data_IF_516960784803
#
_entry.id   IF_516960784803
#
_cell.length_a   1.000
_cell.length_b   1.000
_cell.length_c   1.000
_cell.angle_alpha   90.00
_cell.angle_beta   90.00
_cell.angle_gamma   90.00
#
_symmetry.space_group_name_H-M   'P 1'
#
loop_
_entity.id
_entity.type
_entity.pdbx_description
1 polymer ?
#
# COMPACT_ATOMS: atom_id res chain seq x y z
N UNK A 1 -9.05 30.90 -7.60
CA UNK A 1 -8.32 30.90 -7.30
C UNK A 1 -7.57 29.58 -7.69
N UNK A 2 -7.10 28.57 -8.26
CA UNK A 2 -6.18 27.37 -8.63
C UNK A 2 -4.96 27.34 -8.43
N UNK A 3 -3.59 26.95 -8.22
CA UNK A 3 -2.30 26.77 -8.31
C UNK A 3 -2.16 24.96 -8.63
N UNK A 4 -1.51 24.62 -10.00
CA UNK A 4 -0.85 23.38 -9.70
C UNK A 4 0.18 23.47 -8.38
N UNK A 5 0.17 22.66 -7.60
CA UNK A 5 1.21 21.78 -6.44
C UNK A 5 2.01 20.60 -7.02
N UNK A 6 1.51 19.99 -7.84
CA UNK A 6 2.89 19.06 -8.15
C UNK A 6 1.76 17.57 -8.90
N UNK A 7 3.01 16.75 -9.34
CA UNK A 7 2.01 15.37 -10.09
C UNK A 7 1.29 14.82 -9.60
N UNK A 8 0.80 14.53 -8.34
CA UNK A 8 0.26 13.59 -7.08
C UNK A 8 0.45 12.57 -7.62
N UNK A 9 2.01 12.21 -7.42
CA UNK A 9 2.78 10.88 -6.73
C UNK A 9 2.87 11.02 -5.68
N UNK A 10 2.92 11.91 -4.24
CA UNK A 10 2.97 11.95 -3.15
C UNK A 10 1.76 12.53 -2.77
N UNK A 11 1.82 12.22 -1.45
CA UNK A 11 0.58 12.94 -0.91
C UNK A 11 1.06 12.63 1.19
N UNK A 12 0.57 13.98 1.46
CA UNK A 12 1.13 14.06 2.86
C UNK A 12 -0.16 14.10 3.49
N UNK A 13 -0.24 12.80 4.40
CA UNK A 13 -1.61 12.98 5.27
C UNK A 13 -1.01 13.15 7.03
N UNK A 14 -2.00 12.71 7.93
CA UNK A 14 -2.12 12.35 9.06
C UNK A 14 -1.79 11.18 9.51
N UNK A 15 -0.88 10.61 10.55
CA UNK A 15 -0.89 8.99 10.53
C UNK A 15 -2.00 9.27 11.79
N UNK A 16 -2.65 8.27 11.51
CA UNK A 16 -3.32 7.95 12.55
C UNK A 16 -2.88 6.53 13.79
N UNK A 17 -1.75 6.22 13.53
CA UNK A 17 -0.67 5.33 14.60
C UNK A 17 0.66 5.41 13.84
N UNK A 18 1.12 4.68 14.79
CA UNK A 18 2.62 5.25 14.38
C UNK A 18 3.20 3.66 13.06
N UNK A 19 3.44 4.60 11.93
CA UNK A 19 4.25 4.36 11.04
C UNK A 19 5.34 4.15 10.26
N UNK A 20 5.84 2.71 10.25
CA UNK A 20 7.27 3.07 9.83
C UNK A 20 7.31 3.74 8.45
N UNK A 21 8.74 3.61 7.83
CA UNK A 21 9.53 4.12 6.62
C UNK A 21 9.29 2.82 6.34
N UNK A 22 8.96 2.33 4.63
CA UNK A 22 8.41 1.12 3.62
C UNK A 22 7.34 0.60 4.14
N UNK A 23 6.43 0.85 4.75
CA UNK A 23 5.29 0.05 5.01
C UNK A 23 4.08 0.57 4.25
N UNK A 24 3.35 -0.34 3.64
CA UNK A 24 1.70 0.29 3.01
C UNK A 24 1.42 0.51 4.37
N UNK A 25 0.57 1.83 3.92
CA UNK A 25 -0.53 2.50 4.76
C UNK A 25 -1.80 2.63 3.56
N UNK A 26 -3.27 2.52 4.41
CA UNK A 26 -4.37 3.21 3.83
C UNK A 26 -4.81 4.63 4.80
N UNK A 27 -4.78 5.50 4.38
CA UNK A 27 -5.08 6.69 5.23
C UNK A 27 -5.51 7.90 4.74
N UNK A 28 -6.27 8.38 5.57
CA UNK A 28 -6.62 9.60 4.76
C UNK A 28 -7.62 9.15 3.10
N UNK A 29 -8.15 8.14 2.77
CA UNK A 29 -8.48 7.58 1.81
C UNK A 29 -7.05 7.16 0.42
N UNK A 30 -6.08 7.25 1.18
CA UNK A 30 -4.77 7.21 0.46
C UNK A 30 -4.57 6.23 0.99
N UNK A 31 -3.97 5.10 -0.51
CA UNK A 31 -3.27 3.72 -0.47
C UNK A 31 -1.78 3.93 -1.04
N UNK A 32 -0.84 4.02 -0.10
CA UNK A 32 0.81 3.65 -0.46
C UNK A 32 1.90 3.43 0.38
N UNK A 33 3.22 3.71 -0.18
CA UNK A 33 4.30 3.50 0.32
C UNK A 33 4.65 4.39 1.71
N UNK A 34 4.61 4.16 3.16
CA UNK A 34 5.22 5.35 3.94
C UNK A 34 7.17 5.47 3.28
N UNK A 35 6.96 7.10 2.61
CA UNK A 35 8.52 7.17 2.52
C UNK A 35 9.31 7.94 3.90
N UNK A 36 8.90 7.82 5.04
CA UNK A 36 9.01 8.53 6.01
C UNK A 36 8.45 7.61 7.79
N UNK A 37 9.20 7.66 8.44
CA UNK A 37 8.46 6.96 10.00
C UNK A 37 7.62 8.28 10.43
N UNK A 38 6.92 7.73 10.89
CA UNK A 38 5.73 9.13 11.39
C UNK A 38 4.92 8.45 12.68
N UNK A 39 4.82 9.16 14.04
CA UNK A 39 4.00 9.15 14.91
C UNK A 39 2.95 9.10 14.98
N UNK A 40 1.65 8.67 15.72
CA UNK A 40 0.01 8.85 15.90
C UNK A 40 0.10 10.79 16.02
N UNK A 41 -0.37 11.40 15.20
CA UNK A 41 -0.97 12.85 15.08
C UNK A 41 0.15 12.92 14.22
N UNK A 42 1.32 12.84 13.44
CA UNK A 42 2.02 13.03 12.84
C UNK A 42 2.19 13.12 11.48
N UNK A 43 2.59 14.19 10.49
CA UNK A 43 2.60 13.82 9.27
C UNK A 43 4.15 13.07 8.70
N UNK A 44 2.82 11.62 7.57
CA UNK A 44 3.46 11.33 7.01
C UNK A 44 3.53 11.01 5.18
N UNK A 45 4.45 11.00 4.72
CA UNK A 45 4.21 10.97 3.34
C UNK A 45 3.93 9.66 2.70
N UNK A 46 3.37 9.50 2.31
CA UNK A 46 2.74 8.19 0.94
C UNK A 46 3.49 8.55 -0.63
N UNK A 47 3.86 7.46 -1.08
CA UNK A 47 3.87 7.43 -2.32
C UNK A 47 2.94 6.72 -2.69
N UNK A 48 2.10 7.01 -3.95
CA UNK A 48 1.03 6.61 -3.92
C UNK A 48 1.19 6.44 -6.14
N UNK A 49 2.39 7.10 -6.33
CA UNK A 49 2.26 6.91 -7.58
C UNK A 49 1.84 5.52 -7.95
N UNK A 50 1.28 5.10 -9.55
CA UNK A 50 1.55 3.98 -10.38
C UNK A 50 2.97 3.53 -10.17
N UNK A 51 3.34 2.21 -9.80
CA UNK A 51 4.80 1.76 -9.46
C UNK A 51 4.89 -0.10 -9.12
N UNK A 52 5.60 -0.37 -9.54
CA UNK A 52 6.39 -1.43 -8.99
C UNK A 52 6.93 -1.66 -7.64
N UNK A 53 6.18 -2.08 -6.70
CA UNK A 53 6.79 -2.30 -5.03
C UNK A 53 7.14 -3.94 -5.19
N UNK A 54 8.19 -4.05 -4.43
CA UNK A 54 8.85 -5.44 -3.90
C UNK A 54 8.19 -5.02 -1.99
N UNK A 55 7.68 -6.14 -1.61
CA UNK A 55 7.27 -5.97 -0.28
C UNK A 55 6.95 -7.44 0.45
N UNK A 56 7.18 -7.73 1.62
CA UNK A 56 7.04 -8.70 2.53
C UNK A 56 5.73 -8.77 3.48
N UNK A 57 4.68 -7.32 3.33
CA UNK A 57 3.88 -7.16 4.13
C UNK A 57 2.66 -8.16 3.83
N UNK A 58 2.58 -8.84 3.45
CA UNK A 58 1.65 -9.95 2.99
C UNK A 58 1.05 -10.97 3.87
N UNK A 59 -0.28 -11.22 4.10
CA UNK A 59 -0.89 -12.73 4.75
C UNK A 59 -0.12 -13.78 4.18
N UNK A 60 0.43 -14.57 4.85
CA UNK A 60 1.76 -15.13 4.46
C UNK A 60 1.00 -16.73 4.05
N UNK A 61 0.19 -16.52 4.56
CA UNK A 61 -0.69 -18.02 4.33
C UNK A 61 -1.31 -17.94 2.37
N UNK A 62 -1.71 -16.79 2.14
CA UNK A 62 -2.30 -16.59 0.43
C UNK A 62 -1.22 -17.52 -0.53
N UNK A 63 -1.13 -17.51 -1.44
CA UNK A 63 -0.37 -17.80 -2.64
C UNK A 63 0.32 -16.74 -3.31
N UNK A 64 -0.14 -15.44 -3.75
CA UNK A 64 0.15 -14.49 -4.41
C UNK A 64 0.88 -14.74 -5.67
N UNK A 65 0.08 -15.53 -6.54
CA UNK A 65 0.49 -15.99 -8.23
C UNK A 65 0.83 -14.76 -8.80
N UNK A 66 1.57 -14.48 -9.98
CA UNK A 66 1.35 -13.84 -10.57
C UNK A 66 -0.02 -13.23 -11.22
N UNK A 67 0.00 -11.97 -11.68
CA UNK A 67 -1.49 -12.14 -12.32
C UNK A 67 -2.45 -11.65 -11.31
N UNK A 68 -2.49 -12.20 -9.39
CA UNK A 68 -3.33 -12.33 -8.94
C UNK A 68 -3.57 -10.83 -8.16
N UNK A 69 -5.15 -10.54 -7.85
CA UNK A 69 -5.57 -9.20 -7.39
C UNK A 69 -4.85 -9.08 -6.42
N UNK A 70 -4.30 -7.78 -5.39
CA UNK A 70 -3.97 -7.60 -4.08
C UNK A 70 -4.88 -6.79 -3.87
N UNK A 71 -5.35 -7.14 -2.52
CA UNK A 71 -6.31 -6.67 -1.59
C UNK A 71 -5.67 -5.98 -0.45
N UNK A 72 -5.73 -5.07 0.06
CA UNK A 72 -5.41 -4.52 1.58
C UNK A 72 -6.57 -4.94 2.46
N UNK A 73 -5.84 -5.74 3.77
CA UNK A 73 -6.41 -5.97 4.99
C UNK A 73 -6.29 -4.52 5.76
N UNK A 74 -7.42 -3.72 6.01
CA UNK A 74 -7.11 -2.55 6.99
C UNK A 74 -6.98 -3.13 8.59
N UNK A 75 -7.79 -4.41 8.36
CA UNK A 75 -8.05 -4.73 10.01
C UNK A 75 -5.85 -5.48 10.52
N UNK A 76 -5.78 -6.12 9.38
CA UNK A 76 -4.47 -7.08 9.89
C UNK A 76 -3.42 -6.29 9.36
N UNK A 77 -3.63 -5.18 8.73
CA UNK A 77 -2.70 -4.24 8.26
C UNK A 77 -1.54 -4.89 7.03
N UNK A 78 -2.30 -5.81 6.44
CA UNK A 78 -1.23 -6.66 5.46
C UNK A 78 -2.14 -6.93 3.76
N UNK A 79 -1.17 -6.93 2.87
CA UNK A 79 -2.02 -7.24 1.48
C UNK A 79 -2.56 -8.68 1.58
N UNK A 80 -3.57 -9.01 1.00
CA UNK A 80 -3.97 -10.25 0.93
C UNK A 80 -4.73 -10.64 -0.53
N UNK A 81 -5.00 -11.73 -1.28
CA UNK A 81 -5.58 -11.66 -1.94
C UNK A 81 -7.17 -12.03 -1.98
N UNK A 82 -7.62 -11.98 -1.01
CA UNK A 82 -9.05 -12.52 -0.28
C UNK A 82 -9.59 -10.74 -0.89
N UNK A 83 -10.43 -10.60 -1.52
CA UNK A 83 -11.61 -9.91 -1.80
C UNK A 83 -12.07 -9.79 -0.85
N UNK A 84 -12.13 -9.89 0.44
CA UNK A 84 -13.02 -9.90 2.02
C UNK A 84 -14.17 -8.64 1.39
N UNK A 85 -14.81 -9.10 2.57
CA UNK A 85 -15.78 -7.74 2.40
C UNK A 85 -15.00 -6.49 3.46
N UNK A 86 -14.63 -5.18 2.39
CA UNK A 86 -14.04 -4.54 3.40
C UNK A 86 -12.40 -4.21 2.85
N UNK A 87 -12.04 -5.17 2.24
CA UNK A 87 -10.36 -5.47 1.55
C UNK A 87 -10.85 -4.04 0.33
N UNK A 88 -9.57 -3.54 0.17
CA UNK A 88 -9.82 -2.25 -0.86
C UNK A 88 -9.07 -2.93 -2.24
N UNK A 89 -9.60 -3.38 -2.92
CA UNK A 89 -8.31 -3.36 -4.44
C UNK A 89 -7.34 -2.54 -4.33
N UNK A 90 -6.07 -3.03 -3.91
CA UNK A 90 -4.49 -2.15 -4.30
C UNK A 90 -3.89 -2.31 -5.78
N UNK A 91 -3.76 -3.79 -5.91
CA UNK A 91 -2.87 -3.94 -7.22
C UNK A 91 -3.27 -5.12 -7.95
N UNK A 92 -2.05 -5.11 -8.37
CA UNK A 92 -2.07 -7.11 -8.63
C UNK A 92 -0.75 -7.55 -9.02
N UNK A 93 -0.56 -8.73 -8.53
CA UNK A 93 1.09 -9.23 -8.65
C UNK A 93 1.89 -9.65 -10.16
N UNK A 94 2.85 -8.93 -10.02
CA UNK A 94 3.96 -9.31 -10.99
C UNK A 94 4.78 -9.94 -10.89
N UNK A 95 5.62 -10.44 -9.30
CA UNK A 95 6.09 -11.34 -9.40
C UNK A 95 5.56 -12.05 -7.99
N UNK A 96 5.64 -13.45 -8.13
CA UNK A 96 4.75 -14.37 -7.30
C UNK A 96 6.05 -14.35 -5.90
N UNK A 97 5.32 -15.17 -4.56
CA UNK A 97 5.87 -14.97 -3.47
C UNK A 97 6.74 -15.79 -3.80
N UNK A 98 7.92 -15.50 -3.11
CA UNK A 98 9.16 -16.32 -2.82
C UNK A 98 9.27 -16.84 -1.85
N UNK A 99 10.36 -17.58 -1.26
CA UNK A 99 10.80 -18.49 -0.25
C UNK A 99 10.87 -17.42 1.00
N UNK A 100 11.26 -16.49 0.89
CA UNK A 100 11.25 -15.38 1.87
C UNK A 100 9.71 -14.96 1.94
N UNK A 101 8.67 -15.15 2.02
CA UNK A 101 7.38 -14.15 1.27
C UNK A 101 7.26 -12.94 0.96
N UNK A 102 8.02 -12.26 -0.01
CA UNK A 102 8.29 -11.16 -0.47
C UNK A 102 7.62 -11.29 -1.88
N UNK A 103 6.71 -10.29 -2.34
CA UNK A 103 6.31 -10.29 -3.80
C UNK A 103 6.25 -8.69 -4.51
N UNK A 104 6.50 -8.80 -5.68
CA UNK A 104 6.32 -7.62 -6.62
C UNK A 104 4.69 -7.46 -6.66
N UNK A 105 4.40 -6.62 -6.64
CA UNK A 105 3.05 -5.58 -7.37
C UNK A 105 2.65 -4.63 -7.58
N UNK A 106 2.09 -4.73 -8.93
CA UNK A 106 2.13 -3.35 -9.61
C UNK A 106 0.56 -2.40 -8.47
N UNK A 107 1.06 -0.98 -7.93
CA UNK A 107 -0.45 -0.53 -7.27
C UNK A 107 -1.08 0.22 -8.22
N UNK A 108 -2.17 -0.02 -8.39
CA UNK A 108 -3.54 0.30 -8.68
C UNK A 108 -4.02 2.07 -8.78
N UNK A 109 -4.45 2.52 -9.27
CA UNK A 109 -5.21 4.11 -9.35
C UNK A 109 -5.56 4.12 -7.43
N UNK A 110 -5.28 5.22 -7.44
CA UNK A 110 -5.92 6.07 -6.24
C UNK A 110 -7.72 5.53 -6.78
N UNK A 111 -8.40 5.25 -6.07
CA UNK A 111 -9.96 5.44 -6.07
C UNK A 111 -10.80 7.02 -4.82
#
# INVERSE_FOLDING_TARGET
>A
MGRFVGHGKSVKVTASAAVNQGDFVLAGGFFGLAVNSAGAGEEVVLNIEQGEYETSQITTADAFNAGDPVYWDDTNKKLTTEAGSGNRLVGRVTVAKDANNVIWFMLGPQV
#
